data_IF_120750163849
#
_entry.id   IF_120750163849
#
_cell.length_a   1.000
_cell.length_b   1.000
_cell.length_c   1.000
_cell.angle_alpha   90.00
_cell.angle_beta   90.00
_cell.angle_gamma   90.00
#
_symmetry.space_group_name_H-M   'P 1'
#
loop_
_entity.id
_entity.type
_entity.pdbx_description
1 polymer ?
#
# COMPACT_ATOMS: atom_id res chain seq x y z
N UNK A 1 -3.38 -36.13 13.01
CA UNK A 1 -3.62 -35.04 13.06
C UNK A 1 -1.95 -34.08 12.20
N UNK A 2 -2.60 -33.79 10.70
CA UNK A 2 -1.89 -33.26 10.01
C UNK A 2 -1.98 -31.62 10.64
N UNK A 3 -0.20 -31.54 10.96
CA UNK A 3 -0.30 -30.30 11.34
C UNK A 3 -0.10 -29.16 10.55
N UNK A 4 -0.92 -27.98 10.64
CA UNK A 4 -1.65 -27.30 9.82
C UNK A 4 -0.20 -25.81 9.37
N UNK A 5 0.50 -26.20 9.02
CA UNK A 5 1.35 -25.53 8.65
C UNK A 5 1.20 -24.05 8.62
N UNK A 6 1.73 -23.10 9.96
CA UNK A 6 1.01 -21.61 9.79
C UNK A 6 2.12 -21.31 8.84
N UNK A 7 1.89 -21.22 7.44
CA UNK A 7 2.44 -20.09 6.67
C UNK A 7 1.28 -19.11 5.94
N UNK A 8 1.69 -17.62 6.38
CA UNK A 8 1.04 -16.65 6.19
C UNK A 8 1.84 -15.73 6.22
N UNK A 9 2.63 -14.73 5.13
CA UNK A 9 2.51 -13.00 5.30
C UNK A 9 0.89 -12.62 6.10
N UNK A 10 0.97 -12.11 7.26
CA UNK A 10 -0.22 -11.84 8.20
C UNK A 10 -0.67 -10.53 7.76
N UNK A 11 -1.23 -10.60 6.13
CA UNK A 11 -1.84 -9.61 5.80
C UNK A 11 -3.13 -10.04 6.12
N UNK A 12 -4.14 -9.30 7.70
CA UNK A 12 -5.04 -9.95 7.71
C UNK A 12 -6.21 -9.27 6.58
N UNK A 13 -6.23 -9.99 6.11
CA UNK A 13 -7.38 -9.37 4.84
C UNK A 13 -8.68 -8.90 5.21
N UNK A 14 -8.71 -7.22 4.81
CA UNK A 14 -10.06 -6.94 5.49
C UNK A 14 -11.58 -7.90 5.18
N UNK A 15 -12.04 -7.53 6.44
CA UNK A 15 -13.37 -7.98 6.24
C UNK A 15 -14.02 -8.07 5.78
N UNK A 16 -13.96 -6.83 4.65
CA UNK A 16 -15.11 -5.94 3.65
C UNK A 16 -13.92 -5.93 2.32
N UNK A 17 -14.00 -6.66 1.41
CA UNK A 17 -12.94 -6.40 0.33
C UNK A 17 -13.56 -5.96 -0.99
N UNK A 18 -15.12 -5.59 -0.89
CA UNK A 18 -15.71 -5.24 -2.08
C UNK A 18 -15.26 -3.72 -2.48
N UNK A 19 -14.62 -3.72 -3.41
CA UNK A 19 -14.12 -2.09 -3.99
C UNK A 19 -15.08 -1.73 -5.27
N UNK A 20 -15.29 -0.06 -4.67
CA UNK A 20 -16.08 0.55 -5.77
C UNK A 20 -15.52 1.23 -7.11
N UNK A 21 -15.73 0.76 -8.63
CA UNK A 21 -15.17 1.48 -9.65
C UNK A 21 -15.13 2.79 -9.65
N UNK A 22 -14.64 3.58 -8.97
CA UNK A 22 -14.74 5.26 -8.93
C UNK A 22 -14.48 5.93 -9.93
N UNK A 23 -14.91 7.10 -10.16
CA UNK A 23 -14.75 7.90 -11.34
C UNK A 23 -13.41 8.07 -11.53
N UNK A 24 -13.03 8.43 -12.73
CA UNK A 24 -11.61 9.49 -13.18
C UNK A 24 -11.65 10.37 -12.25
N UNK A 25 -10.20 10.65 -11.83
CA UNK A 25 -10.06 12.43 -11.01
C UNK A 25 -10.35 13.27 -11.82
N UNK A 26 -9.77 13.22 -13.26
CA UNK A 26 -9.81 13.98 -14.64
C UNK A 26 -10.83 14.53 -14.99
N UNK A 27 -12.41 13.34 -14.90
CA UNK A 27 -13.51 13.62 -15.05
C UNK A 27 -14.57 14.25 -14.25
N UNK A 28 -14.02 14.54 -13.40
CA UNK A 28 -14.94 15.15 -11.73
C UNK A 28 -14.21 17.41 -12.04
N UNK A 29 -15.00 18.26 -11.24
CA UNK A 29 -14.65 19.46 -11.47
C UNK A 29 -14.02 19.11 -10.00
N UNK A 30 -13.20 20.36 -10.60
CA UNK A 30 -11.70 20.51 -9.23
C UNK A 30 -12.55 20.72 -8.06
N UNK A 31 -13.56 21.13 -7.79
CA UNK A 31 -14.14 21.69 -6.52
C UNK A 31 -14.50 19.88 -5.75
N UNK A 32 -14.39 18.65 -6.75
CA UNK A 32 -15.11 17.40 -6.34
C UNK A 32 -13.54 16.58 -6.20
N UNK A 33 -12.57 17.19 -6.56
CA UNK A 33 -11.03 16.03 -6.71
C UNK A 33 -10.51 15.85 -5.04
N UNK A 34 -10.28 16.58 -4.89
CA UNK A 34 -9.66 16.24 -3.37
C UNK A 34 -10.67 15.45 -2.41
N UNK A 35 -12.20 15.36 -2.66
CA UNK A 35 -13.05 14.65 -1.77
C UNK A 35 -12.62 12.76 -2.71
N UNK A 36 -12.81 12.71 -3.95
CA UNK A 36 -12.80 11.57 -4.91
C UNK A 36 -11.91 11.01 -4.49
N UNK A 37 -10.19 12.35 -4.41
CA UNK A 37 -8.55 11.77 -4.35
C UNK A 37 -8.72 10.80 -2.58
N UNK A 38 -9.70 11.25 -1.33
CA UNK A 38 -9.56 10.61 -0.05
C UNK A 38 -10.29 9.39 -0.58
N UNK A 39 -11.65 9.43 -1.35
CA UNK A 39 -12.09 8.26 -1.61
C UNK A 39 -11.44 7.15 -1.94
N UNK A 40 -10.86 7.62 -3.09
CA UNK A 40 -9.53 6.45 -3.76
C UNK A 40 -8.51 6.32 -2.62
N UNK A 41 -7.63 6.92 -1.77
CA UNK A 41 -6.65 6.43 -0.75
C UNK A 41 -7.50 5.47 0.05
N UNK A 42 -8.60 6.00 0.73
CA UNK A 42 -9.45 4.87 1.71
C UNK A 42 -9.44 3.79 1.20
N UNK A 43 -10.17 3.58 -0.01
CA UNK A 43 -10.08 2.61 -0.61
C UNK A 43 -9.24 1.63 -1.14
N UNK A 44 -7.86 1.94 -1.01
CA UNK A 44 -6.83 1.26 -1.22
C UNK A 44 -6.13 1.18 -0.14
N UNK A 45 -6.98 1.33 1.27
CA UNK A 45 -6.29 0.55 2.49
C UNK A 45 -7.02 -1.11 2.73
N UNK A 46 -8.12 -1.09 1.68
CA UNK A 46 -8.67 -2.51 1.51
C UNK A 46 -7.45 -3.54 1.44
N UNK A 47 -7.08 -4.68 2.12
CA UNK A 47 -6.26 -5.48 2.38
C UNK A 47 -6.69 -6.94 1.38
N UNK A 48 -5.62 -7.39 0.57
CA UNK A 48 -6.11 -8.72 -0.03
C UNK A 48 -5.10 -9.70 0.33
N UNK A 49 -6.20 -10.84 0.26
CA UNK A 49 -5.57 -12.08 0.16
C UNK A 49 -4.65 -12.49 -0.99
N UNK A 50 -3.38 -12.64 -0.51
CA UNK A 50 -2.42 -13.06 -1.69
C UNK A 50 -2.06 -14.24 -1.70
N UNK A 51 -2.14 -15.00 -0.68
CA UNK A 51 -1.23 -16.54 0.11
C UNK A 51 -1.95 -17.40 -0.38
N UNK A 52 -3.46 -16.81 0.77
CA UNK A 52 -4.39 -17.86 1.43
C UNK A 52 -5.12 -18.44 0.04
N UNK A 53 -5.77 -17.51 -0.27
CA UNK A 53 -6.42 -17.55 -2.05
C UNK A 53 -5.78 -16.67 -2.68
N UNK A 54 -5.31 -16.95 -3.77
CA UNK A 54 -4.74 -16.58 -4.90
C UNK A 54 -5.34 -15.61 -5.99
N UNK A 55 -6.89 -16.73 -5.78
CA UNK A 55 -7.67 -16.25 -6.95
C UNK A 55 -8.81 -15.67 -6.37
N UNK A 56 -8.99 -15.50 -5.10
CA UNK A 56 -10.02 -14.93 -4.23
C UNK A 56 -9.95 -13.12 -4.78
N UNK A 57 -11.08 -12.76 -5.37
CA UNK A 57 -11.47 -11.05 -5.25
C UNK A 57 -10.85 -10.71 -6.76
N UNK A 58 -10.32 -11.33 -7.48
CA UNK A 58 -9.39 -11.07 -8.96
C UNK A 58 -10.16 -9.66 -9.22
N UNK A 59 -11.94 -9.48 -9.19
CA UNK A 59 -12.64 -8.19 -9.88
C UNK A 59 -11.84 -7.16 -9.15
N UNK A 60 -11.57 -6.92 -8.06
CA UNK A 60 -11.49 -6.38 -6.71
C UNK A 60 -9.94 -5.94 -6.70
N UNK A 61 -9.01 -6.87 -6.99
CA UNK A 61 -7.45 -7.01 -6.80
C UNK A 61 -7.58 -6.14 -7.99
N UNK A 62 -7.79 -5.80 -9.27
CA UNK A 62 -7.82 -5.17 -10.61
C UNK A 62 -8.38 -3.80 -10.09
N UNK A 63 -9.37 -3.14 -9.02
CA UNK A 63 -9.89 -1.52 -9.12
C UNK A 63 -8.41 -0.90 -8.65
N UNK A 64 -7.93 -1.60 -7.24
CA UNK A 64 -6.78 -1.11 -6.34
C UNK A 64 -5.39 -0.35 -7.23
N UNK A 65 -4.78 -1.41 -8.33
CA UNK A 65 -3.83 -1.21 -8.83
C UNK A 65 -4.15 0.29 -9.90
N UNK A 66 -4.77 -0.09 -10.46
CA UNK A 66 -5.63 1.38 -11.26
C UNK A 66 -6.22 3.15 -10.55
N UNK A 67 -6.36 2.45 -9.55
CA UNK A 67 -6.62 3.65 -8.66
C UNK A 67 -5.35 3.86 -8.05
N UNK A 68 -4.24 3.57 -7.73
CA UNK A 68 -2.94 3.94 -7.10
C UNK A 68 -2.37 4.28 -8.37
N UNK A 69 -2.32 3.93 -9.46
CA UNK A 69 -1.34 4.00 -10.39
C UNK A 69 -2.16 5.96 -10.76
N UNK A 70 -3.32 5.76 -10.98
CA UNK A 70 -3.99 6.84 -11.34
C UNK A 70 -3.64 8.12 -9.92
N UNK A 71 -3.21 7.96 -9.39
CA UNK A 71 -3.14 8.90 -7.81
C UNK A 71 -2.04 9.11 -7.54
N UNK A 72 -0.82 8.50 -8.18
CA UNK A 72 0.29 8.68 -8.40
C UNK A 72 0.87 9.60 -9.75
N UNK A 73 0.19 9.35 -10.94
CA UNK A 73 0.01 10.36 -12.10
C UNK A 73 -0.50 11.81 -11.98
N UNK A 74 -1.92 12.05 -10.95
CA UNK A 74 -2.32 12.71 -9.85
C UNK A 74 -1.44 13.78 -9.64
N UNK A 75 -0.61 13.45 -8.60
CA UNK A 75 0.07 14.19 -7.45
C UNK A 75 1.28 14.47 -8.78
N UNK A 76 1.68 13.62 -9.75
CA UNK A 76 2.50 14.02 -10.46
C UNK A 76 2.55 15.05 -11.48
N UNK A 77 1.46 15.52 -11.97
CA UNK A 77 1.57 15.95 -13.45
C UNK A 77 0.05 17.70 -12.64
N UNK A 78 -0.42 17.61 -11.30
CA UNK A 78 -1.18 18.57 -11.02
C UNK A 78 -0.05 19.35 -9.90
N UNK A 79 -0.60 20.61 -9.45
CA UNK A 79 -0.02 21.32 -8.38
C UNK A 79 -1.06 21.55 -7.16
N UNK A 80 0.02 22.21 -6.51
CA UNK A 80 -1.34 22.38 -5.05
C UNK A 80 -2.41 21.14 -5.12
N UNK A 81 -2.15 19.92 -5.41
CA UNK A 81 -3.14 18.77 -5.09
C UNK A 81 -2.91 18.12 -3.70
N UNK A 82 -1.51 18.15 -3.12
CA UNK A 82 -1.24 17.77 -1.89
C UNK A 82 -1.77 18.76 -0.55
N UNK A 83 -2.94 18.79 -0.65
CA UNK A 83 -3.57 19.63 0.43
C UNK A 83 -3.22 18.83 2.01
N UNK A 84 -3.53 20.00 3.10
CA UNK A 84 -3.18 19.45 4.96
C UNK A 84 -4.62 18.53 4.96
N UNK A 85 -5.14 18.23 4.16
CA UNK A 85 -6.16 17.09 4.98
C UNK A 85 -5.69 16.01 4.23
N UNK A 86 -4.80 15.80 2.90
CA UNK A 86 -4.44 14.54 2.25
C UNK A 86 -3.29 13.90 3.03
N UNK A 87 -2.47 14.66 3.56
CA UNK A 87 -1.11 14.08 4.43
C UNK A 87 -1.78 12.58 5.34
N UNK A 88 -2.50 13.13 6.44
CA UNK A 88 -2.67 11.80 7.20
C UNK A 88 -3.52 10.43 6.27
N UNK A 89 -4.30 10.99 5.40
CA UNK A 89 -4.94 9.62 4.31
C UNK A 89 -3.84 9.09 3.73
N UNK A 90 -2.75 9.47 3.66
CA UNK A 90 -1.51 9.04 2.26
C UNK A 90 -0.90 8.06 3.42
N UNK A 91 -0.22 9.24 4.96
CA UNK A 91 0.51 8.07 5.58
C UNK A 91 -0.23 6.92 6.16
N UNK A 92 -1.33 7.23 6.41
CA UNK A 92 -2.66 5.75 6.75
C UNK A 92 -2.85 4.91 6.00
N UNK A 93 -2.60 5.03 4.29
CA UNK A 93 -3.15 4.46 3.59
C UNK A 93 -1.69 3.60 3.09
N UNK A 94 -0.66 4.31 3.18
CA UNK A 94 1.09 3.88 3.28
C UNK A 94 1.10 2.78 4.50
N UNK A 95 0.91 3.02 5.73
CA UNK A 95 1.41 2.05 7.23
C UNK A 95 0.21 0.54 6.54
N UNK A 96 -1.35 0.88 6.62
CA UNK A 96 -1.78 -0.15 6.83
C UNK A 96 -1.58 -1.14 5.52
N UNK A 97 -0.75 -0.59 4.82
CA UNK A 97 -0.39 -1.50 3.32
C UNK A 97 1.11 -2.08 3.63
N UNK A 98 2.24 -1.35 4.57
CA UNK A 98 3.56 -2.08 4.70
C UNK A 98 3.55 -2.27 5.70
N UNK A 99 2.96 -1.67 7.07
CA UNK A 99 3.27 -1.92 8.05
C UNK A 99 2.78 -3.56 8.79
N UNK A 100 3.58 -4.51 8.18
CA UNK A 100 3.34 -6.21 8.74
C UNK A 100 4.81 -6.77 9.44
N UNK A 101 4.38 -7.73 10.10
CA UNK A 101 5.14 -8.78 11.03
C UNK A 101 5.36 -9.44 9.59
N UNK A 102 6.73 -9.24 9.18
CA UNK A 102 7.38 -10.27 7.70
C UNK A 102 7.54 -11.93 8.55
N UNK A 103 7.07 -12.68 7.08
CA UNK A 103 6.88 -14.06 7.72
C UNK A 103 7.96 -14.48 8.14
N UNK A 104 7.90 -15.71 9.19
CA UNK A 104 9.71 -16.30 9.48
C UNK A 104 10.23 -16.40 8.30
N UNK A 105 11.40 -16.66 8.20
CA UNK A 105 12.79 -16.91 7.34
C UNK A 105 12.30 -18.47 6.86
N UNK A 106 12.06 -18.58 5.53
CA UNK A 106 12.43 -20.34 4.76
C UNK A 106 14.30 -20.90 4.74
N UNK A 107 14.59 -20.20 5.45
CA UNK A 107 16.03 -20.13 5.16
C UNK A 107 16.90 -20.56 6.46
N UNK A 108 17.24 -21.91 6.45
CA UNK A 108 17.94 -22.91 7.69
C UNK A 108 18.75 -21.42 8.63
N UNK A 109 18.77 -21.81 10.42
CA UNK A 109 19.18 -20.28 10.85
C UNK A 109 20.55 -21.03 11.25
N UNK A 110 21.27 -20.64 11.71
CA UNK A 110 22.58 -21.19 12.02
C UNK A 110 23.92 -22.16 11.54
N UNK A 111 24.53 -23.05 12.28
CA UNK A 111 25.57 -23.56 11.50
C UNK A 111 25.46 -24.02 10.17
N UNK A 112 24.31 -24.12 9.42
CA UNK A 112 24.11 -24.43 8.28
C UNK A 112 23.51 -23.53 7.34
N UNK A 113 23.58 -22.09 7.95
CA UNK A 113 23.41 -21.27 6.95
C UNK A 113 24.51 -20.55 6.10
N UNK A 114 24.30 -21.08 4.49
CA UNK A 114 25.24 -20.49 3.25
C UNK A 114 24.16 -19.31 2.64
N UNK A 115 24.66 -18.44 2.89
CA UNK A 115 24.42 -17.24 2.12
C UNK A 115 24.40 -17.00 1.01
N UNK A 116 25.12 -17.91 0.61
CA UNK A 116 25.64 -18.92 -1.05
C UNK A 116 24.31 -19.05 -2.09
N UNK A 117 23.40 -20.10 -0.78
CA UNK A 117 22.53 -20.63 -1.10
C UNK A 117 21.03 -20.31 -1.29
N UNK A 118 21.23 -18.92 -0.35
CA UNK A 118 19.76 -18.77 -0.08
C UNK A 118 18.96 -18.35 -1.19
N UNK A 119 17.80 -18.80 -1.59
CA UNK A 119 17.18 -18.60 -2.28
C UNK A 119 15.45 -17.28 -1.49
N UNK A 120 15.95 -16.63 -2.77
CA UNK A 120 14.82 -15.62 -2.45
C UNK A 120 13.23 -16.11 -2.27
N UNK A 121 13.10 -15.71 -1.17
CA UNK A 121 11.52 -15.26 -0.91
C UNK A 121 10.70 -14.73 -1.60
N UNK A 122 10.14 -14.64 -2.45
CA UNK A 122 9.20 -13.43 -3.53
C UNK A 122 7.98 -13.31 -2.81
N UNK A 123 7.44 -11.95 -2.23
CA UNK A 123 6.28 -11.66 -1.59
C UNK A 123 5.30 -11.50 -2.72
N UNK A 124 4.48 -12.22 -2.76
CA UNK A 124 3.03 -12.58 -3.33
C UNK A 124 1.99 -11.37 -3.70
N UNK A 125 2.11 -10.38 -2.88
CA UNK A 125 1.38 -9.03 -2.52
C UNK A 125 2.25 -8.14 -3.45
N UNK A 126 3.41 -8.53 -4.36
CA UNK A 126 4.55 -7.77 -4.50
C UNK A 126 3.94 -6.53 -5.81
N UNK A 127 2.95 -7.12 -6.38
CA UNK A 127 2.42 -6.41 -7.71
C UNK A 127 1.41 -4.79 -7.08
N UNK A 128 0.91 -5.27 -5.85
CA UNK A 128 0.07 -4.14 -5.07
C UNK A 128 1.16 -3.29 -4.46
N UNK A 129 2.36 -3.70 -3.43
CA UNK A 129 3.10 -3.38 -2.63
C UNK A 129 3.76 -2.24 -3.51
N UNK A 130 4.40 -2.48 -4.62
CA UNK A 130 5.13 -1.82 -5.66
C UNK A 130 4.42 -0.44 -5.69
N UNK A 131 3.36 -0.81 -6.10
CA UNK A 131 2.39 0.61 -6.49
C UNK A 131 2.04 1.78 -4.86
N UNK A 132 2.22 0.90 -4.05
CA UNK A 132 2.04 1.80 -2.72
C UNK A 132 3.62 2.53 -2.71
N UNK A 133 4.74 1.80 -2.97
CA UNK A 133 5.96 2.52 -2.70
C UNK A 133 6.30 3.35 -3.88
N UNK A 134 5.79 3.33 -5.02
CA UNK A 134 6.09 3.82 -6.47
C UNK A 134 4.88 5.48 -5.88
N UNK A 135 3.63 5.31 -5.34
CA UNK A 135 3.04 6.38 -5.04
C UNK A 135 3.56 7.37 -3.68
N UNK A 136 3.72 6.68 -2.98
CA UNK A 136 4.39 6.95 -1.40
C UNK A 136 5.71 7.99 -1.87
N UNK A 137 6.65 7.15 -2.94
CA UNK A 137 7.75 8.24 -3.47
C UNK A 137 7.43 9.28 -4.26
N UNK A 138 6.89 9.38 -5.26
CA UNK A 138 6.08 10.66 -5.63
C UNK A 138 5.30 11.32 -4.83
N UNK A 139 4.66 10.87 -3.55
CA UNK A 139 4.36 12.41 -2.92
C UNK A 139 5.71 12.58 -2.09
N UNK A 140 6.20 11.80 -1.74
CA UNK A 140 7.66 12.90 -0.99
C UNK A 140 8.51 13.69 -1.62
N UNK A 141 8.98 13.20 -3.49
CA UNK A 141 9.48 14.29 -4.56
C UNK A 141 7.98 15.21 -4.53
N UNK A 142 7.07 15.32 -4.60
CA UNK A 142 6.95 16.15 -4.89
C UNK A 142 6.41 17.67 -4.85
N UNK A 143 7.32 18.61 -5.50
CA UNK A 143 7.53 20.00 -5.08
C UNK A 143 6.13 20.75 -4.27
N UNK A 144 4.99 20.37 -4.07
CA UNK A 144 3.74 20.71 -3.28
C UNK A 144 4.28 20.07 -1.71
N UNK A 145 5.18 19.24 -1.62
CA UNK A 145 5.29 18.70 -0.45
C UNK A 145 6.29 19.55 1.13
N UNK A 146 5.10 19.96 2.08
CA UNK A 146 5.55 20.40 2.90
C UNK A 146 6.17 19.88 4.15
N UNK A 147 7.42 19.88 4.26
CA UNK A 147 7.91 18.88 5.49
C UNK A 147 7.39 19.12 6.74
N UNK A 148 6.67 20.46 7.19
CA UNK A 148 6.60 21.05 8.41
C UNK A 148 5.20 20.43 8.75
N UNK A 149 4.30 20.04 7.33
CA UNK A 149 3.04 19.10 7.70
C UNK A 149 3.27 18.13 8.13
N UNK A 150 4.16 17.31 7.24
CA UNK A 150 4.32 15.80 6.83
C UNK A 150 5.16 15.48 8.27
N UNK A 151 5.84 15.76 9.33
CA UNK A 151 6.24 15.60 10.31
C UNK A 151 5.18 15.67 11.78
N UNK A 152 4.03 15.77 11.53
CA UNK A 152 2.96 15.75 12.76
C UNK A 152 2.40 14.06 12.51
N UNK A 153 2.68 13.74 11.53
CA UNK A 153 2.05 12.41 11.10
C UNK A 153 3.07 11.35 10.55
N UNK A 154 4.20 11.66 10.02
CA UNK A 154 5.25 11.16 10.34
C UNK A 154 6.66 10.92 11.25
N UNK A 155 5.93 10.64 11.86
CA UNK A 155 7.10 10.02 13.34
C UNK A 155 7.67 9.31 13.97
N UNK A 156 8.47 9.67 15.08
CA UNK A 156 9.42 8.26 15.31
C UNK A 156 9.06 6.70 14.64
N UNK A 157 7.70 6.66 15.24
CA UNK A 157 6.92 5.42 15.65
C UNK A 157 7.06 5.24 13.93
N UNK A 158 6.48 5.91 13.39
CA UNK A 158 6.54 5.52 11.89
C UNK A 158 7.93 4.73 11.44
N UNK A 159 8.76 5.96 11.25
CA UNK A 159 10.04 5.57 11.21
C UNK A 159 10.21 4.26 11.83
N UNK A 160 9.95 3.84 12.74
CA UNK A 160 10.64 2.59 13.06
C UNK A 160 10.19 1.67 12.54
N UNK A 161 9.16 1.44 12.11
CA UNK A 161 7.98 0.75 11.68
C UNK A 161 8.21 0.37 9.86
N UNK A 162 8.70 1.39 9.28
CA UNK A 162 9.31 1.69 7.65
C UNK A 162 10.65 0.54 7.76
#
# INVERSE_FOLDING_TARGET
MKDKRQNSSQFNASNNRELQKLSSLKDVPPADQEKLFIQKLRQCCVLFDFVSDPLSDLKWKEVKPAALSEMAEYITHNRNVITEPIYPEIVHMFAVNMFRTLPPSSNPTGAEFDPEEDEPTLEAAWPHLQLVYEFFLRFLESPDFQPNIAKKYIDQKFVLQL
#
